data_IF_471735945618
#
_entry.id   IF_471735945618
#
_cell.length_a   1.000
_cell.length_b   1.000
_cell.length_c   1.000
_cell.angle_alpha   90.00
_cell.angle_beta   90.00
_cell.angle_gamma   90.00
#
_symmetry.space_group_name_H-M   'P 1'
#
loop_
_entity.id
_entity.type
_entity.pdbx_description
1 polymer ?
#
# COMPACT_ATOMS: atom_id res chain seq x y z
N UNK A 1 -3.48 66.38 -22.12
CA UNK A 1 -4.04 66.29 -21.46
C UNK A 1 -5.42 66.06 -21.25
N UNK A 2 -5.73 64.70 -20.03
CA UNK A 2 -6.54 64.37 -19.67
C UNK A 2 -7.89 64.02 -19.50
N UNK A 3 -9.08 63.41 -19.96
CA UNK A 3 -10.21 62.82 -19.34
C UNK A 3 -11.31 63.49 -19.99
N UNK A 4 -12.26 62.63 -21.07
CA UNK A 4 -13.57 62.35 -20.75
C UNK A 4 -13.89 60.89 -20.44
N UNK A 5 -14.62 61.05 -19.25
CA UNK A 5 -16.33 61.02 -18.52
C UNK A 5 -16.04 59.06 -18.87
N UNK A 6 -16.39 58.80 -17.59
CA UNK A 6 -17.07 57.55 -17.16
C UNK A 6 -18.37 57.73 -16.54
N UNK A 7 -19.32 57.94 -17.76
CA UNK A 7 -20.92 58.00 -17.05
C UNK A 7 -21.28 56.59 -16.47
N UNK A 8 -21.75 56.28 -15.30
CA UNK A 8 -22.72 56.13 -14.85
C UNK A 8 -24.07 55.49 -15.88
N UNK A 9 -24.40 54.28 -15.66
CA UNK A 9 -25.71 54.32 -15.97
C UNK A 9 -25.70 52.88 -15.34
N UNK A 10 -26.77 52.24 -14.43
CA UNK A 10 -27.16 51.04 -13.99
C UNK A 10 -28.38 50.48 -14.79
N UNK A 11 -28.66 48.87 -14.86
CA UNK A 11 -29.63 48.91 -15.42
C UNK A 11 -29.45 47.40 -15.82
N UNK A 12 -29.98 46.75 -14.41
CA UNK A 12 -30.95 45.91 -14.08
C UNK A 12 -31.01 44.84 -15.03
N UNK A 13 -31.11 43.57 -15.20
CA UNK A 13 -31.93 42.10 -15.16
C UNK A 13 -32.44 41.53 -16.71
N UNK A 14 -31.98 41.29 -17.12
CA UNK A 14 -32.38 40.17 -18.05
C UNK A 14 -32.06 39.00 -17.69
N UNK A 15 -32.86 38.08 -17.16
CA UNK A 15 -32.61 36.60 -16.66
C UNK A 15 -32.99 35.45 -18.43
N UNK A 16 -31.88 34.78 -18.83
CA UNK A 16 -32.21 33.89 -19.57
C UNK A 16 -31.82 32.87 -18.89
N UNK A 17 -33.21 32.29 -18.46
CA UNK A 17 -33.26 30.99 -18.52
C UNK A 17 -32.48 29.79 -18.97
N UNK A 18 -31.43 29.63 -18.43
CA UNK A 18 -30.41 28.51 -18.95
C UNK A 18 -30.46 27.13 -18.13
N UNK A 19 -31.55 26.49 -18.62
CA UNK A 19 -31.28 24.91 -18.10
C UNK A 19 -30.14 24.39 -18.24
N UNK A 20 -29.18 24.53 -17.47
CA UNK A 20 -27.63 23.91 -17.52
C UNK A 20 -28.13 22.88 -16.53
N UNK A 21 -28.61 21.54 -17.27
CA UNK A 21 -28.56 20.30 -16.80
C UNK A 21 -27.33 19.91 -16.36
N UNK A 22 -26.98 20.38 -14.46
CA UNK A 22 -26.18 19.64 -13.78
C UNK A 22 -26.31 18.18 -13.88
N UNK A 23 -25.26 17.60 -13.96
CA UNK A 23 -25.14 15.83 -14.00
C UNK A 23 -24.97 15.65 -12.18
N UNK A 24 -26.37 15.17 -11.86
CA UNK A 24 -26.00 14.71 -10.72
C UNK A 24 -24.38 13.88 -10.54
N UNK A 25 -23.88 14.48 -9.26
CA UNK A 25 -22.59 13.83 -8.96
C UNK A 25 -22.76 12.30 -8.66
N UNK A 26 -22.51 10.92 -9.34
CA UNK A 26 -22.99 10.01 -8.90
C UNK A 26 -22.83 9.91 -7.64
N UNK A 27 -24.03 9.22 -6.84
CA UNK A 27 -23.99 9.23 -5.99
C UNK A 27 -22.64 8.80 -4.95
N UNK A 28 -22.15 8.92 -4.35
CA UNK A 28 -20.91 8.34 -3.61
C UNK A 28 -21.43 7.45 -3.00
N UNK A 29 -20.98 6.07 -3.71
CA UNK A 29 -21.55 4.47 -2.77
C UNK A 29 -20.55 4.92 -2.08
N UNK A 30 -21.16 5.18 -0.82
CA UNK A 30 -20.59 4.83 0.50
C UNK A 30 -20.45 3.18 0.67
N UNK A 31 -18.94 3.01 -0.04
CA UNK A 31 -18.66 1.64 0.05
C UNK A 31 -18.43 2.04 1.84
N UNK A 32 -19.36 1.69 2.92
CA UNK A 32 -18.93 0.80 3.89
C UNK A 32 -18.47 -0.24 3.53
N UNK A 33 -17.02 -0.20 3.50
CA UNK A 33 -16.22 -1.02 3.90
C UNK A 33 -16.33 -1.85 5.24
N UNK A 34 -17.11 -2.61 5.04
CA UNK A 34 -17.32 -3.35 6.66
C UNK A 34 -16.17 -4.08 7.14
N UNK A 35 -16.03 -3.20 8.05
CA UNK A 35 -14.71 -3.63 8.74
C UNK A 35 -14.76 -4.97 9.28
N UNK A 36 -14.31 -5.92 8.14
CA UNK A 36 -14.35 -7.25 8.32
C UNK A 36 -13.53 -7.65 9.33
N UNK A 37 -13.64 -7.74 10.96
CA UNK A 37 -13.09 -8.24 11.97
C UNK A 37 -12.63 -9.26 12.07
N UNK A 38 -11.81 -9.59 10.79
CA UNK A 38 -10.95 -11.36 10.17
C UNK A 38 -10.28 -10.84 11.13
N UNK A 39 -10.21 -10.89 12.20
CA UNK A 39 -8.61 -11.07 13.10
C UNK A 39 -7.31 -10.41 12.69
N UNK A 40 -7.07 -9.66 12.90
CA UNK A 40 -6.05 -8.89 12.51
C UNK A 40 -4.39 -9.69 12.62
N UNK A 41 -4.88 -10.60 13.56
CA UNK A 41 -3.52 -11.29 14.06
C UNK A 41 -3.06 -12.39 12.74
N UNK A 42 -4.35 -12.61 11.90
CA UNK A 42 -4.08 -13.78 10.88
C UNK A 42 -3.26 -13.62 9.43
N UNK A 43 -2.73 -12.14 9.04
CA UNK A 43 -2.65 -11.77 8.07
C UNK A 43 -0.97 -11.49 7.91
N UNK A 44 -0.22 -11.66 9.20
CA UNK A 44 0.55 -11.52 9.70
C UNK A 44 1.39 -12.76 9.43
N UNK A 45 0.69 -13.87 9.90
CA UNK A 45 0.51 -15.54 9.88
C UNK A 45 0.19 -16.25 8.87
N UNK A 46 -0.38 -16.13 8.22
CA UNK A 46 -0.58 -16.61 6.88
C UNK A 46 -0.03 -16.49 5.63
N UNK A 47 -0.26 -17.62 4.66
CA UNK A 47 0.92 -17.67 3.80
C UNK A 47 0.80 -16.60 2.71
N UNK A 48 1.81 -16.34 1.67
CA UNK A 48 1.59 -15.41 0.95
C UNK A 48 1.58 -16.25 -0.47
N UNK A 49 0.38 -17.13 -0.62
CA UNK A 49 0.56 -17.57 -2.07
C UNK A 49 0.32 -16.79 -3.30
N UNK A 50 -0.06 -15.93 -3.12
CA UNK A 50 -0.63 -15.52 -4.56
C UNK A 50 0.21 -13.78 -5.17
N UNK A 51 0.96 -13.61 -4.10
CA UNK A 51 1.46 -12.26 -4.14
C UNK A 51 3.54 -12.70 -4.66
N UNK A 52 3.45 -12.22 -5.91
CA UNK A 52 4.74 -12.61 -6.77
C UNK A 52 5.82 -11.50 -6.69
N UNK A 53 7.18 -11.79 -5.54
CA UNK A 53 7.99 -10.87 -5.17
C UNK A 53 9.24 -10.79 -6.37
N UNK A 54 9.71 -9.41 -6.49
CA UNK A 54 10.48 -9.23 -7.72
C UNK A 54 12.04 -8.62 -7.00
N UNK A 55 12.92 -8.85 -7.67
CA UNK A 55 14.15 -8.19 -7.37
C UNK A 55 14.16 -6.68 -7.33
N UNK A 56 14.77 -6.73 -6.49
CA UNK A 56 15.35 -5.28 -5.14
C UNK A 56 13.61 -5.28 -4.55
N UNK A 57 13.02 -5.40 -4.61
CA UNK A 57 11.56 -5.40 -3.92
C UNK A 57 11.78 -4.81 -2.42
N UNK A 58 11.17 -4.32 -1.68
CA UNK A 58 11.38 -4.18 -0.32
C UNK A 58 10.02 -5.16 0.96
N UNK A 59 10.90 -5.91 1.55
CA UNK A 59 9.86 -6.54 2.45
C UNK A 59 10.00 -6.98 3.73
N UNK A 60 9.40 -7.45 4.37
CA UNK A 60 9.65 -7.54 5.61
C UNK A 60 9.45 -9.14 6.03
N UNK A 61 10.36 -9.60 6.56
CA UNK A 61 11.43 -10.89 7.12
C UNK A 61 11.11 -11.37 8.56
N UNK A 62 10.28 -12.33 8.89
CA UNK A 62 10.18 -12.95 10.39
C UNK A 62 11.75 -13.95 10.48
N UNK A 63 12.52 -13.55 11.01
CA UNK A 63 13.87 -14.07 11.35
C UNK A 63 14.20 -14.13 13.04
N UNK A 64 14.97 -14.75 13.66
CA UNK A 64 15.10 -14.69 14.66
C UNK A 64 14.36 -13.95 16.10
N UNK A 65 13.31 -14.59 15.79
CA UNK A 65 12.06 -13.75 16.75
C UNK A 65 11.87 -12.69 16.58
N UNK A 66 12.30 -12.14 15.22
CA UNK A 66 11.65 -10.62 14.87
C UNK A 66 11.14 -10.24 13.52
N UNK A 67 10.77 -9.40 13.24
CA UNK A 67 10.19 -8.69 11.91
C UNK A 67 11.39 -7.62 11.63
N UNK A 68 12.04 -8.31 10.43
CA UNK A 68 13.47 -7.30 9.76
C UNK A 68 12.84 -6.36 8.39
N UNK A 69 13.40 -5.75 8.07
CA UNK A 69 12.96 -4.69 6.56
C UNK A 69 14.33 -5.44 6.31
N UNK A 70 13.76 -5.97 4.99
CA UNK A 70 15.01 -6.38 3.81
C UNK A 70 14.37 -6.13 2.42
N UNK A 71 15.33 -6.53 1.63
CA UNK A 71 15.13 -6.33 -0.22
C UNK A 71 15.52 -7.59 -0.78
N UNK A 72 14.74 -7.83 -1.55
CA UNK A 72 14.71 -9.28 -2.43
C UNK A 72 15.67 -9.38 -2.94
N UNK A 73 16.78 -10.16 -3.24
CA UNK A 73 18.24 -10.25 -4.18
C UNK A 73 17.66 -11.26 -5.03
N UNK A 74 17.13 -12.69 -5.15
CA UNK A 74 16.81 -13.38 -6.25
C UNK A 74 16.06 -14.28 -6.01
N UNK A 75 15.03 -14.51 -7.03
CA UNK A 75 14.66 -15.97 -6.57
C UNK A 75 15.32 -17.34 -6.49
N UNK A 76 15.51 -17.96 -5.70
CA UNK A 76 16.19 -19.19 -5.49
C UNK A 76 15.66 -20.51 -5.92
N UNK A 77 15.68 -21.12 -6.80
CA UNK A 77 15.55 -22.41 -7.05
C UNK A 77 16.28 -23.83 -6.35
N UNK A 78 15.62 -24.23 -4.96
CA UNK A 78 16.37 -25.49 -4.01
C UNK A 78 15.90 -26.68 -5.14
N UNK A 79 16.86 -27.63 -5.59
CA UNK A 79 16.76 -28.47 -6.54
C UNK A 79 15.93 -29.38 -5.24
N UNK A 80 15.97 -29.74 -4.32
CA UNK A 80 14.78 -30.68 -3.20
C UNK A 80 13.57 -30.42 -3.32
N UNK A 81 13.18 -29.11 -3.73
CA UNK A 81 12.03 -28.81 -3.22
C UNK A 81 11.07 -28.02 -4.74
N UNK A 82 11.54 -28.60 -5.75
CA UNK A 82 11.42 -27.47 -7.01
C UNK A 82 9.89 -26.19 -7.21
N UNK A 83 8.79 -27.44 -6.03
CA UNK A 83 7.44 -26.94 -6.05
C UNK A 83 7.39 -25.67 -5.01
N UNK A 84 8.12 -25.25 -4.28
CA UNK A 84 8.30 -24.38 -3.29
C UNK A 84 9.41 -22.90 -4.27
N UNK A 85 8.13 -22.00 -3.98
CA UNK A 85 9.59 -20.71 -4.36
C UNK A 85 10.59 -20.15 -3.34
N UNK A 86 11.48 -20.06 -3.50
CA UNK A 86 12.10 -19.78 -2.46
C UNK A 86 12.84 -17.77 -3.00
N UNK A 87 12.73 -17.34 -2.01
CA UNK A 87 13.42 -16.01 -2.19
C UNK A 87 14.21 -16.04 -1.33
N UNK A 88 15.41 -15.50 -2.11
CA UNK A 88 16.93 -14.53 -1.07
C UNK A 88 16.57 -13.48 -0.81
N UNK A 89 16.66 -13.04 0.24
CA UNK A 89 16.50 -11.64 1.26
C UNK A 89 18.04 -11.51 1.22
N UNK A 90 18.03 -10.47 1.25
CA UNK A 90 18.68 -9.17 2.08
C UNK A 90 18.35 -8.57 3.22
N UNK A 91 18.82 -8.88 4.43
CA UNK A 91 18.27 -7.94 5.37
C UNK A 91 19.22 -7.76 6.80
N UNK A 92 19.14 -6.51 7.09
CA UNK A 92 19.58 -5.93 8.64
C UNK A 92 19.34 -6.61 9.83
N UNK A 93 20.11 -7.23 10.93
CA UNK A 93 19.51 -7.40 12.08
C UNK A 93 21.23 -6.41 12.92
N UNK A 94 20.76 -5.55 14.00
CA UNK A 94 22.13 -4.66 14.11
C UNK A 94 23.01 -4.29 13.22
N UNK A 95 24.13 -4.30 12.90
CA UNK A 95 25.03 -3.58 12.43
C UNK A 95 25.60 -4.97 11.32
N UNK A 96 24.94 -5.98 11.44
CA UNK A 96 25.26 -7.12 10.59
C UNK A 96 24.21 -7.23 9.06
N UNK A 97 24.68 -7.68 8.09
CA UNK A 97 24.08 -7.81 6.50
C UNK A 97 24.06 -9.60 6.73
N UNK A 98 22.87 -9.84 6.89
CA UNK A 98 21.92 -10.91 6.51
C UNK A 98 21.60 -11.62 5.32
N UNK A 99 22.12 -12.64 4.61
CA UNK A 99 21.29 -13.29 3.93
C UNK A 99 20.88 -13.96 3.65
N UNK A 100 19.54 -14.50 3.82
CA UNK A 100 18.83 -15.73 4.07
C UNK A 100 17.21 -16.14 3.22
N UNK A 101 17.40 -17.40 2.36
CA UNK A 101 16.01 -17.82 1.98
C UNK A 101 14.99 -18.23 2.55
N UNK A 102 13.87 -17.39 2.27
CA UNK A 102 12.43 -17.55 2.65
C UNK A 102 11.47 -18.09 1.37
N UNK A 103 10.55 -18.71 2.32
CA UNK A 103 9.60 -19.23 0.87
C UNK A 103 7.97 -18.24 1.69
N UNK A 104 7.50 -17.78 0.33
CA UNK A 104 6.12 -17.23 1.19
C UNK A 104 5.06 -17.76 1.34
N UNK A 105 5.30 -19.15 1.24
CA UNK A 105 4.14 -20.36 1.45
C UNK A 105 4.44 -20.45 2.93
N UNK A 106 5.45 -20.24 4.13
CA UNK A 106 5.67 -20.13 5.48
C UNK A 106 5.26 -18.96 5.96
N UNK A 107 4.42 -17.77 5.35
CA UNK A 107 4.34 -16.56 5.90
C UNK A 107 4.94 -16.00 6.77
N UNK A 108 6.81 -16.40 6.34
CA UNK A 108 7.93 -15.49 7.10
C UNK A 108 8.86 -14.19 6.14
N UNK A 109 7.64 -13.97 5.25
CA UNK A 109 8.11 -12.93 4.12
C UNK A 109 6.79 -12.20 3.72
N UNK A 110 6.90 -10.83 4.03
CA UNK A 110 5.64 -9.90 3.83
C UNK A 110 6.25 -9.23 2.55
N UNK A 111 5.36 -8.29 1.50
CA UNK A 111 5.89 -7.07 0.99
C UNK A 111 5.94 -6.11 1.99
N UNK A 112 6.17 -5.12 1.47
CA UNK A 112 6.74 -3.90 2.46
C UNK A 112 4.92 -2.61 1.72
N UNK A 113 3.88 -2.74 2.21
CA UNK A 113 2.79 -2.30 1.76
C UNK A 113 2.69 -1.67 3.25
N UNK A 114 1.41 -0.49 3.23
CA UNK A 114 1.32 0.36 4.49
C UNK A 114 0.23 -0.47 5.04
N UNK A 115 -0.24 -1.34 4.91
CA UNK A 115 -1.26 -2.57 5.53
C UNK A 115 -0.16 -3.35 6.66
N UNK A 116 0.82 -3.98 5.83
CA UNK A 116 1.62 -4.79 6.70
C UNK A 116 1.80 -3.61 8.04
N UNK A 117 3.02 -2.81 7.61
CA UNK A 117 3.32 -1.65 8.55
C UNK A 117 2.80 -1.48 9.71
N UNK A 118 1.59 -1.36 9.69
CA UNK A 118 0.45 -0.88 10.29
C UNK A 118 -0.08 -2.12 11.21
N UNK A 119 -0.29 -3.58 10.77
CA UNK A 119 -0.03 -4.33 11.68
C UNK A 119 0.87 -4.67 12.36
N UNK A 120 2.65 -4.82 11.71
CA UNK A 120 3.82 -4.90 12.59
C UNK A 120 3.62 -3.72 13.38
N UNK A 121 3.12 -2.51 13.71
CA UNK A 121 2.93 -1.44 14.55
C UNK A 121 2.04 -1.81 15.53
N UNK A 122 0.82 -2.39 14.98
CA UNK A 122 -0.03 -2.71 15.99
C UNK A 122 0.22 -3.66 16.93
N UNK A 123 1.35 -4.76 15.97
CA UNK A 123 1.61 -5.77 17.57
C UNK A 123 2.81 -6.04 17.90
N UNK A 124 3.05 -3.97 17.94
CA UNK A 124 4.67 -3.88 18.36
C UNK A 124 5.79 -4.59 18.06
N UNK A 125 5.85 -4.76 17.25
CA UNK A 125 7.11 -5.49 16.17
C UNK A 125 8.05 -4.08 15.95
N UNK A 126 7.79 -2.82 15.18
CA UNK A 126 8.26 -2.27 14.98
C UNK A 126 7.63 -0.75 15.93
N UNK A 127 8.23 0.54 15.52
CA UNK A 127 8.20 1.32 16.38
C UNK A 127 7.62 2.74 15.46
#
# INVERSE_FOLDING_TARGET
MSNPDLDFESDLTELSDDDEYVPEPPATEDSEIESDSSSEADYLNGPLLNYEFERGEKVWVYAYDGWYPGSVLRRAQIPDRPKVAHLRVLFRRYNVRIQKDFAPADGTIKPDTPRIRQELRAAKWIE
#
